data_IF_923497254131
#
_entry.id   IF_923497254131
#
_cell.length_a   1.000
_cell.length_b   1.000
_cell.length_c   1.000
_cell.angle_alpha   90.00
_cell.angle_beta   90.00
_cell.angle_gamma   90.00
#
_symmetry.space_group_name_H-M   'P 1'
#
loop_
_entity.id
_entity.type
_entity.pdbx_description
1 polymer ?
#
# COMPACT_ATOMS: atom_id res chain seq x y z
N UNK A 1 -9.35 -12.11 14.63
CA UNK A 1 -9.70 -13.83 14.65
C UNK A 1 -10.74 -14.18 15.76
N UNK A 2 -10.30 -13.49 16.59
CA UNK A 2 -11.33 -13.82 18.16
C UNK A 2 -13.10 -13.72 17.77
N UNK A 3 -13.13 -12.44 17.45
CA UNK A 3 -14.66 -12.13 16.62
C UNK A 3 -14.71 -13.26 15.75
N UNK A 4 -14.53 -13.91 15.41
CA UNK A 4 -15.13 -14.85 14.12
C UNK A 4 -15.07 -16.18 14.64
N UNK A 5 -13.86 -16.26 15.54
CA UNK A 5 -14.27 -17.53 15.99
C UNK A 5 -15.39 -17.83 17.10
N UNK A 6 -15.81 -16.66 17.82
CA UNK A 6 -17.55 -16.51 18.80
C UNK A 6 -18.39 -16.10 17.90
N UNK A 7 -18.53 -15.78 16.85
CA UNK A 7 -19.45 -15.79 15.46
C UNK A 7 -19.51 -17.09 15.09
N UNK A 8 -18.92 -18.14 14.79
CA UNK A 8 -18.53 -19.48 14.54
C UNK A 8 -19.32 -19.93 15.26
N UNK A 9 -18.51 -19.87 16.71
CA UNK A 9 -19.28 -21.06 18.12
C UNK A 9 -20.66 -20.53 18.32
N UNK A 10 -21.28 -18.82 18.30
CA UNK A 10 -22.03 -18.65 18.47
C UNK A 10 -23.41 -19.32 17.51
N UNK A 11 -23.26 -19.15 16.33
CA UNK A 11 -23.91 -19.39 15.34
C UNK A 11 -24.27 -21.22 15.06
N UNK A 12 -23.03 -22.07 15.32
CA UNK A 12 -23.47 -23.41 15.54
C UNK A 12 -24.24 -23.26 17.24
N UNK A 13 -24.24 -22.73 18.08
CA UNK A 13 -24.94 -23.02 19.57
C UNK A 13 -26.60 -22.47 19.03
N UNK A 14 -26.51 -21.12 18.38
CA UNK A 14 -28.22 -21.12 17.80
C UNK A 14 -28.68 -22.31 17.06
N UNK A 15 -27.67 -23.11 16.26
CA UNK A 15 -28.04 -23.80 15.04
C UNK A 15 -28.62 -25.23 15.99
N UNK A 16 -27.64 -25.61 16.96
CA UNK A 16 -28.28 -26.93 17.70
C UNK A 16 -29.31 -26.36 19.09
N UNK A 17 -29.16 -24.97 19.55
CA UNK A 17 -30.94 -24.71 20.31
C UNK A 17 -32.04 -24.85 19.34
N UNK A 18 -32.45 -24.62 18.18
CA UNK A 18 -33.22 -24.51 17.20
C UNK A 18 -32.99 -25.80 16.67
N UNK A 19 -32.66 -26.97 16.58
CA UNK A 19 -32.86 -28.55 15.70
C UNK A 19 -32.53 -28.48 14.72
N UNK A 20 -31.65 -27.37 14.06
CA UNK A 20 -31.43 -27.59 12.36
C UNK A 20 -30.02 -28.33 11.98
N UNK A 21 -29.53 -28.61 13.30
CA UNK A 21 -28.67 -29.43 13.03
C UNK A 21 -28.70 -31.09 12.98
N UNK A 22 -27.91 -31.70 12.85
CA UNK A 22 -28.03 -33.51 12.94
C UNK A 22 -27.13 -33.88 14.56
N UNK A 23 -27.02 -33.09 15.34
CA UNK A 23 -26.05 -33.60 16.40
C UNK A 23 -25.85 -32.25 17.56
N UNK A 24 -25.51 -32.49 18.71
CA UNK A 24 -26.23 -31.55 20.12
C UNK A 24 -24.38 -31.05 20.44
N UNK A 25 -23.74 -31.46 19.65
CA UNK A 25 -21.98 -30.66 19.99
C UNK A 25 -21.89 -30.05 19.18
N UNK A 26 -21.18 -29.16 19.81
CA UNK A 26 -20.73 -27.73 18.89
C UNK A 26 -18.93 -28.02 19.25
N UNK A 27 -18.29 -29.05 18.43
CA UNK A 27 -16.74 -28.94 18.17
C UNK A 27 -16.04 -27.87 17.98
N UNK A 28 -16.36 -26.57 17.66
CA UNK A 28 -15.79 -25.29 17.23
C UNK A 28 -15.38 -24.70 18.74
N UNK A 29 -15.56 -24.79 19.62
CA UNK A 29 -15.92 -24.57 21.04
C UNK A 29 -14.56 -25.19 21.34
N UNK A 30 -14.05 -26.24 20.62
CA UNK A 30 -12.56 -26.96 21.13
C UNK A 30 -11.25 -26.00 20.73
N UNK A 31 -11.66 -24.88 19.33
CA UNK A 31 -10.64 -24.41 18.81
C UNK A 31 -10.82 -22.91 19.92
N UNK A 32 -9.20 -23.13 20.08
CA UNK A 32 -8.71 -22.10 20.98
C UNK A 32 -8.02 -20.71 20.39
N UNK A 33 -8.10 -19.49 20.57
CA UNK A 33 -7.16 -18.59 19.45
C UNK A 33 -5.95 -18.86 19.32
N UNK A 34 -5.29 -19.68 20.27
CA UNK A 34 -3.66 -19.58 20.10
C UNK A 34 -3.66 -20.92 18.94
N UNK A 35 -4.44 -21.55 19.10
CA UNK A 35 -4.19 -22.87 17.69
C UNK A 35 -4.58 -21.93 16.50
N UNK A 36 -5.40 -21.09 16.24
CA UNK A 36 -5.65 -20.37 15.19
C UNK A 36 -4.47 -19.53 14.60
N UNK A 37 -3.58 -19.15 16.00
CA UNK A 37 -2.49 -18.24 16.06
C UNK A 37 -1.45 -18.97 15.19
N UNK A 38 -1.24 -20.73 15.73
CA UNK A 38 -0.28 -21.17 15.19
C UNK A 38 -0.31 -21.60 13.58
N UNK A 39 -1.73 -21.11 13.06
CA UNK A 39 -2.08 -21.05 11.28
C UNK A 39 -1.63 -19.83 10.61
N UNK A 40 -0.71 -19.13 11.32
CA UNK A 40 -0.55 -17.79 10.68
C UNK A 40 1.05 -18.00 10.52
N UNK A 41 1.63 -17.89 9.35
CA UNK A 41 2.64 -18.03 8.45
C UNK A 41 3.29 -16.68 9.02
N UNK A 42 3.78 -16.26 10.45
CA UNK A 42 4.37 -15.38 10.67
C UNK A 42 6.23 -15.02 9.52
N UNK A 43 6.49 -15.67 9.03
CA UNK A 43 7.69 -15.79 7.92
C UNK A 43 7.38 -14.88 7.07
N UNK A 44 5.71 -14.75 6.77
CA UNK A 44 5.35 -14.02 5.43
C UNK A 44 5.64 -12.60 5.79
N UNK A 45 6.59 -12.04 4.87
CA UNK A 45 6.96 -10.91 4.80
C UNK A 45 5.46 -9.69 4.10
N UNK A 46 5.14 -9.01 5.20
CA UNK A 46 3.78 -8.42 4.58
C UNK A 46 4.48 -6.59 4.06
N UNK A 47 5.32 -5.87 4.60
CA UNK A 47 5.56 -4.85 4.03
C UNK A 47 7.25 -4.13 3.81
N UNK A 48 7.28 -3.32 3.14
CA UNK A 48 8.91 -3.47 2.46
C UNK A 48 9.49 -2.28 3.30
N UNK A 49 11.31 -2.02 3.62
CA UNK A 49 11.38 -1.10 4.10
C UNK A 49 11.75 0.13 2.91
N UNK A 50 11.93 1.38 3.21
CA UNK A 50 12.40 2.43 2.55
C UNK A 50 13.88 1.93 1.48
N UNK A 51 14.82 1.44 1.77
CA UNK A 51 15.85 0.47 1.04
C UNK A 51 15.18 -0.30 0.18
N UNK A 52 14.41 -1.51 0.10
CA UNK A 52 13.90 -2.30 -0.66
C UNK A 52 12.92 -1.33 -1.51
N UNK A 53 12.43 -0.94 -1.08
CA UNK A 53 11.71 0.16 -2.26
C UNK A 53 12.51 1.18 -3.09
N UNK A 54 13.81 1.29 -2.69
CA UNK A 54 14.69 2.10 -3.49
C UNK A 54 15.42 1.38 -4.48
N UNK A 55 15.41 -0.55 -4.16
CA UNK A 55 15.97 -1.01 -4.76
C UNK A 55 14.79 -2.06 -6.01
N UNK A 56 13.98 -1.88 -5.44
CA UNK A 56 13.37 -2.64 -6.59
C UNK A 56 12.34 -1.42 -7.52
N UNK A 57 12.75 -0.21 -6.90
CA UNK A 57 12.88 0.97 -7.92
C UNK A 57 13.46 1.30 -9.14
N UNK A 58 14.46 0.87 -8.66
CA UNK A 58 15.48 1.31 -9.51
C UNK A 58 15.63 -0.27 -10.82
N UNK A 59 15.06 -1.71 -10.39
CA UNK A 59 14.92 -2.67 -11.04
C UNK A 59 13.97 -2.11 -12.16
N UNK A 60 12.59 -1.13 -11.78
CA UNK A 60 11.86 -0.73 -12.49
C UNK A 60 12.21 -0.08 -13.65
N UNK A 61 11.70 -0.50 -15.46
CA UNK A 61 12.12 -0.09 -16.56
C UNK A 61 10.75 0.89 -16.93
N UNK A 62 9.15 -0.14 -16.40
CA UNK A 62 8.59 1.35 -16.12
C UNK A 62 8.80 2.40 -15.57
N UNK A 63 8.38 3.59 -15.96
CA UNK A 63 8.48 4.88 -15.05
C UNK A 63 6.76 4.33 -14.47
N UNK A 64 5.93 4.50 -15.01
CA UNK A 64 4.62 4.29 -14.49
C UNK A 64 4.33 3.90 -13.43
N UNK A 65 5.10 2.31 -13.19
CA UNK A 65 5.19 0.89 -12.26
C UNK A 65 5.77 2.02 -10.73
N UNK A 66 7.35 2.75 -11.71
CA UNK A 66 7.91 2.81 -10.58
C UNK A 66 7.19 4.14 -9.62
N UNK A 67 6.64 5.15 -10.36
CA UNK A 67 5.58 6.40 -9.83
C UNK A 67 4.68 6.17 -9.11
N UNK A 68 4.17 4.71 -9.50
CA UNK A 68 3.02 4.19 -8.31
C UNK A 68 3.38 3.62 -7.38
N UNK A 69 4.24 2.68 -7.40
CA UNK A 69 5.00 2.51 -6.09
C UNK A 69 5.42 3.38 -5.22
N UNK A 70 6.05 4.61 -5.97
CA UNK A 70 6.90 5.70 -4.45
C UNK A 70 5.33 6.06 -4.32
N UNK A 71 4.09 6.75 -5.22
CA UNK A 71 3.26 7.48 -4.38
C UNK A 71 2.18 6.66 -3.59
N UNK A 72 2.27 5.07 -3.73
CA UNK A 72 1.78 4.60 -2.82
C UNK A 72 2.65 4.56 -1.48
N UNK A 73 3.40 4.32 -1.49
CA UNK A 73 4.76 4.55 -0.05
C UNK A 73 4.49 5.95 0.16
N UNK A 74 4.51 6.94 -0.13
CA UNK A 74 3.87 7.96 0.21
C UNK A 74 2.53 8.36 0.34
N UNK A 75 1.74 7.19 0.76
CA UNK A 75 0.70 7.34 1.16
C UNK A 75 -0.55 8.08 0.18
N UNK A 76 -0.57 7.63 -1.05
CA UNK A 76 -1.37 8.15 -1.60
C UNK A 76 -1.96 6.89 -2.65
N UNK A 77 -3.13 7.16 -2.24
CA UNK A 77 -4.16 5.66 -3.17
C UNK A 77 -5.52 6.48 -2.78
N UNK A 78 -6.48 7.14 -2.26
CA UNK A 78 -7.61 7.65 -2.18
C UNK A 78 -8.98 6.33 -2.50
N UNK A 79 -9.95 7.05 -2.16
CA UNK A 79 -10.66 5.87 -2.50
C UNK A 79 -11.02 5.27 -3.59
N UNK A 80 -10.84 3.92 -3.62
CA UNK A 80 -10.98 3.16 -5.13
C UNK A 80 -9.80 3.86 -6.11
N UNK A 81 -8.70 4.02 -5.41
CA UNK A 81 -7.73 4.85 -6.02
C UNK A 81 -7.66 5.70 -6.62
N UNK A 82 -8.35 6.56 -6.31
CA UNK A 82 -8.90 8.03 -6.94
C UNK A 82 -7.60 8.80 -7.21
N UNK A 83 -7.00 9.54 -6.19
CA UNK A 83 -5.52 9.85 -5.88
C UNK A 83 -4.79 9.61 -6.81
N UNK A 84 -4.75 8.58 -7.15
CA UNK A 84 -3.64 8.28 -8.24
C UNK A 84 -4.29 8.01 -9.47
N UNK A 85 -5.42 7.77 -9.39
CA UNK A 85 -6.23 7.87 -11.13
C UNK A 85 -6.38 9.03 -11.71
N UNK A 86 -6.68 10.37 -10.98
CA UNK A 86 -7.22 11.43 -11.42
C UNK A 86 -5.22 12.46 -11.42
N UNK A 87 -4.33 12.06 -10.79
CA UNK A 87 -3.14 12.78 -10.74
C UNK A 87 -2.82 13.03 -11.94
N UNK A 88 -2.37 14.13 -12.67
CA UNK A 88 -1.93 15.17 -13.29
C UNK A 88 -0.82 15.57 -13.91
N UNK A 89 -0.18 15.70 -14.72
CA UNK A 89 0.97 16.53 -14.67
C UNK A 89 1.05 18.03 -14.03
N UNK A 90 0.19 18.37 -13.96
CA UNK A 90 0.04 20.14 -13.75
C UNK A 90 0.08 19.95 -12.35
N UNK A 91 -0.53 19.26 -11.55
CA UNK A 91 -0.42 18.64 -10.24
C UNK A 91 1.16 18.78 -9.79
N UNK A 92 2.04 17.93 -10.34
CA UNK A 92 3.29 17.45 -10.39
C UNK A 92 4.12 18.87 -10.31
N UNK A 93 4.13 19.07 -11.34
CA UNK A 93 4.65 20.25 -12.15
C UNK A 93 4.45 21.68 -10.33
N UNK A 94 3.02 22.25 -10.22
CA UNK A 94 2.92 22.79 -9.35
C UNK A 94 3.50 22.50 -8.11
N UNK A 95 3.76 20.96 -7.55
CA UNK A 95 3.95 20.39 -6.31
C UNK A 95 5.60 21.11 -6.29
N UNK A 96 6.39 20.55 -7.75
CA UNK A 96 8.24 20.93 -7.76
C UNK A 96 8.26 22.08 -7.32
N UNK A 97 7.13 23.53 -8.09
CA UNK A 97 7.19 24.47 -7.25
C UNK A 97 6.64 25.39 -6.16
N UNK A 98 6.66 24.26 -5.59
CA UNK A 98 5.89 24.40 -4.16
C UNK A 98 5.85 23.59 -2.90
N UNK A 99 7.58 23.53 -2.99
CA UNK A 99 8.00 23.15 -1.74
C UNK A 99 8.12 21.27 -1.92
N UNK A 100 7.36 21.01 -2.64
CA UNK A 100 7.40 19.66 -3.14
C UNK A 100 5.41 19.03 -2.38
N UNK A 101 4.55 19.78 -1.88
CA UNK A 101 3.95 19.79 -1.65
C UNK A 101 2.58 19.62 -2.57
N UNK A 102 2.14 18.69 -2.84
CA UNK A 102 1.03 17.30 -3.88
C UNK A 102 -0.22 17.58 -2.85
N UNK A 103 -0.78 18.65 -4.07
CA UNK A 103 -2.35 18.10 -4.21
C UNK A 103 -3.26 17.04 -4.59
N UNK A 104 -3.82 15.93 -4.16
CA UNK A 104 -4.04 15.02 -4.47
C UNK A 104 -5.51 14.89 -4.17
N UNK A 105 -6.69 14.43 -5.36
CA UNK A 105 -8.15 14.41 -5.31
C UNK A 105 -8.73 13.12 -5.20
N UNK A 106 -9.45 12.73 -4.05
CA UNK A 106 -10.53 12.20 -3.80
C UNK A 106 -11.52 12.34 -4.11
N UNK A 107 -12.18 11.17 -4.85
CA UNK A 107 -13.95 10.90 -5.43
C UNK A 107 -14.74 11.46 -4.50
N UNK A 108 -14.77 10.45 -3.01
CA UNK A 108 -15.39 10.56 -1.77
C UNK A 108 -15.17 11.24 -0.52
N UNK A 109 -13.57 12.25 -0.45
CA UNK A 109 -13.23 12.39 0.47
C UNK A 109 -12.77 14.06 0.01
N UNK A 110 -12.66 14.67 -1.07
CA UNK A 110 -12.19 15.68 -1.41
C UNK A 110 -10.67 15.62 -1.54
N UNK A 111 -10.55 16.95 -1.48
CA UNK A 111 -8.43 17.36 -1.75
C UNK A 111 -8.52 17.22 -0.69
N UNK A 112 -6.90 16.69 -0.94
CA UNK A 112 -6.03 17.00 0.54
C UNK A 112 -4.48 17.34 -0.01
N UNK A 113 -3.34 17.43 0.83
CA UNK A 113 -1.81 18.23 0.61
C UNK A 113 -1.29 17.98 1.17
N UNK A 114 -0.33 16.57 0.82
CA UNK A 114 0.79 16.13 0.97
C UNK A 114 1.88 16.45 0.46
N UNK A 115 2.84 16.28 1.83
CA UNK A 115 4.87 16.42 1.33
C UNK A 115 5.21 15.08 0.48
N UNK A 116 5.59 15.53 -0.55
CA UNK A 116 6.48 13.66 -0.99
C UNK A 116 7.71 14.05 -1.20
N UNK A 117 8.52 13.06 -1.64
CA UNK A 117 9.92 13.46 -1.89
C UNK A 117 9.91 13.90 -3.42
N UNK A 118 11.06 14.57 -3.71
CA UNK A 118 11.10 15.27 -4.85
C UNK A 118 10.85 14.15 -5.89
N UNK A 119 12.34 13.07 -5.45
CA UNK A 119 12.26 11.50 -6.34
C UNK A 119 11.11 11.05 -7.04
N UNK A 120 10.03 10.80 -5.91
CA UNK A 120 8.42 10.56 -6.58
C UNK A 120 7.50 11.68 -7.31
N UNK A 121 8.43 12.78 -7.37
CA UNK A 121 7.52 13.79 -7.97
C UNK A 121 8.53 14.13 -9.67
N UNK A 122 9.66 13.79 -9.89
CA UNK A 122 10.25 12.91 -11.04
C UNK A 122 9.81 11.78 -11.55
N UNK A 123 9.52 10.84 -11.04
CA UNK A 123 9.20 9.42 -11.52
C UNK A 123 7.73 9.69 -12.03
N UNK A 124 7.09 10.85 -11.56
CA UNK A 124 5.93 10.94 -11.99
C UNK A 124 5.68 11.80 -13.52
N UNK A 125 6.48 12.52 -12.83
CA UNK A 125 7.01 13.12 -14.67
C UNK A 125 7.35 12.01 -15.81
N UNK A 126 8.12 11.52 -15.58
CA UNK A 126 8.66 10.45 -16.25
C UNK A 126 7.47 9.16 -16.45
N UNK A 127 6.89 9.15 -15.75
CA UNK A 127 5.80 8.32 -16.18
C UNK A 127 4.41 9.00 -17.00
N UNK A 128 4.17 9.98 -16.85
CA UNK A 128 3.63 11.28 -17.61
C UNK A 128 4.41 11.07 -19.38
N UNK A 129 5.75 11.13 -19.50
CA UNK A 129 6.30 11.14 -20.23
C UNK A 129 6.31 9.75 -21.23
N UNK A 130 6.10 9.00 -20.30
CA UNK A 130 5.96 7.50 -21.10
C UNK A 130 4.66 7.25 -22.10
N UNK A 131 5.54 6.74 -23.44
CA UNK A 131 4.47 6.65 -24.27
C UNK A 131 4.13 4.81 -24.80
N UNK A 132 5.59 4.09 -24.31
CA UNK A 132 4.90 2.20 -24.11
C UNK A 132 5.08 1.97 -23.08
N UNK A 133 4.19 0.61 -22.51
CA UNK A 133 4.20 0.22 -21.25
C UNK A 133 4.66 -1.05 -21.60
N UNK A 134 5.61 -1.53 -21.00
CA UNK A 134 6.59 -2.78 -21.16
C UNK A 134 5.87 -4.16 -20.32
N UNK A 135 5.01 -4.69 -20.52
CA UNK A 135 4.66 -5.74 -19.68
C UNK A 135 5.62 -6.49 -19.28
N UNK A 136 4.84 -6.77 -17.79
CA UNK A 136 6.23 -7.87 -16.57
C UNK A 136 7.09 -7.23 -16.60
N UNK A 137 7.22 -5.85 -16.70
CA UNK A 137 8.63 -4.92 -16.72
C UNK A 137 9.59 -4.93 -17.40
N UNK A 138 9.46 -5.44 -18.95
CA UNK A 138 10.16 -5.84 -20.13
C UNK A 138 10.80 -7.71 -20.18
N UNK A 139 10.06 -8.46 -19.31
CA UNK A 139 10.56 -9.84 -19.13
C UNK A 139 10.50 -9.92 -20.72
N UNK A 140 11.87 -11.20 -20.97
CA UNK A 140 11.77 -11.61 -22.81
C UNK A 140 10.55 -12.52 -22.95
N UNK A 141 10.65 -12.65 -24.15
CA UNK A 141 9.82 -13.71 -24.81
C UNK A 141 7.92 -13.68 -24.76
N UNK A 142 7.52 -12.63 -24.35
CA UNK A 142 6.37 -12.10 -24.62
C UNK A 142 6.35 -12.02 -25.71
N UNK A 143 4.91 -12.21 -26.27
CA UNK A 143 4.25 -11.85 -27.78
C UNK A 143 3.51 -10.51 -28.21
N UNK A 144 3.83 -9.63 -26.65
CA UNK A 144 3.66 -8.46 -27.46
C UNK A 144 4.72 -7.59 -26.17
N UNK A 145 5.83 -7.27 -27.08
CA UNK A 145 6.87 -6.48 -26.20
C UNK A 145 5.99 -5.19 -25.40
N UNK A 146 5.68 -4.78 -25.99
CA UNK A 146 5.32 -3.27 -25.58
C UNK A 146 3.50 -3.14 -25.98
N UNK A 147 2.80 -2.01 -25.14
CA UNK A 147 2.05 -1.71 -25.39
C UNK A 147 1.73 0.11 -25.25
N UNK A 148 1.36 0.79 -26.37
CA UNK A 148 1.15 2.02 -26.46
C UNK A 148 0.38 2.47 -25.51
N UNK A 149 0.59 3.37 -24.60
CA UNK A 149 -0.30 4.52 -23.45
C UNK A 149 -0.48 5.52 -24.38
N UNK A 150 -1.94 5.79 -24.12
CA UNK A 150 -2.76 6.91 -24.26
C UNK A 150 -1.82 8.28 -24.02
N UNK A 151 -2.01 8.97 -25.00
CA UNK A 151 -1.57 10.24 -24.78
C UNK A 151 -1.88 11.45 -23.94
N UNK A 152 -2.09 12.01 -22.61
CA UNK A 152 -2.73 12.73 -22.06
C UNK A 152 -2.44 13.20 -20.92
N UNK A 153 -3.21 13.83 -20.04
CA UNK A 153 -2.19 14.63 -18.95
C UNK A 153 -1.69 14.15 -17.80
N UNK A 154 -2.54 12.69 -17.48
CA UNK A 154 -2.16 12.21 -16.17
C UNK A 154 -1.22 11.42 -16.10
N UNK A 155 -0.66 10.80 -15.18
CA UNK A 155 0.15 10.35 -14.68
C UNK A 155 0.19 8.65 -14.93
N UNK A 156 -0.75 8.21 -14.47
CA UNK A 156 -1.27 6.48 -14.41
C UNK A 156 -1.94 6.78 -15.94
N UNK A 157 -0.79 6.35 -16.75
CA UNK A 157 -1.91 6.55 -18.28
C UNK A 157 -2.53 5.09 -18.42
N UNK A 158 -3.57 5.12 -19.36
CA UNK A 158 -4.46 4.28 -19.88
C UNK A 158 -3.37 3.31 -21.13
N UNK A 159 -3.68 2.27 -21.54
CA UNK A 159 -3.66 1.87 -22.41
C UNK A 159 -4.25 2.59 -23.81
N UNK A 160 -3.58 2.25 -24.77
CA UNK A 160 -3.93 2.84 -25.96
C UNK A 160 -5.01 1.70 -26.93
N UNK A 161 -6.32 2.41 -27.17
CA UNK A 161 -7.15 1.64 -27.89
C UNK A 161 -8.23 2.10 -28.74
N UNK A 162 -8.04 1.48 -29.99
CA UNK A 162 -9.26 1.63 -31.04
C UNK A 162 -10.22 2.52 -30.53
N UNK A 163 -11.28 2.36 -29.52
CA UNK A 163 -12.18 2.97 -28.78
C UNK A 163 -11.54 3.70 -27.71
N UNK A 164 -11.69 5.10 -28.00
CA UNK A 164 -12.23 5.91 -26.78
C UNK A 164 -11.24 6.24 -25.61
N UNK A 165 -9.94 5.48 -25.48
CA UNK A 165 -8.94 5.49 -24.44
C UNK A 165 -8.12 6.63 -23.77
N UNK A 166 -8.49 8.18 -24.42
CA UNK A 166 -7.80 8.85 -23.93
C UNK A 166 -7.89 9.67 -22.32
N UNK A 167 -9.62 9.17 -21.82
CA UNK A 167 -9.58 9.49 -20.19
C UNK A 167 -8.64 9.39 -19.30
N UNK A 168 -9.25 9.48 -18.06
CA UNK A 168 -8.42 9.01 -16.41
C UNK A 168 -8.29 7.56 -16.46
N UNK A 169 -7.28 6.66 -15.73
CA UNK A 169 -7.63 5.59 -15.85
C UNK A 169 -8.24 5.17 -14.61
N UNK A 170 -8.50 3.77 -15.10
CA UNK A 170 -9.46 3.00 -14.07
C UNK A 170 -8.44 1.92 -13.02
N UNK A 171 -9.55 1.88 -11.70
CA UNK A 171 -8.53 1.17 -10.56
C UNK A 171 -8.07 -0.18 -11.01
N UNK A 172 -8.42 -0.83 -11.63
CA UNK A 172 -8.31 -2.27 -12.41
C UNK A 172 -6.56 -2.11 -12.84
N UNK A 173 -6.32 -1.09 -13.40
CA UNK A 173 -4.85 -0.60 -14.24
C UNK A 173 -3.90 -0.41 -12.00
N UNK A 174 -3.94 -0.07 -11.83
CA UNK A 174 -3.58 0.05 -10.34
C UNK A 174 -3.49 -0.77 -9.94
N UNK A 175 -4.25 -2.13 -9.78
CA UNK A 175 -4.75 -3.57 -9.44
C UNK A 175 -3.53 -4.20 -10.09
N UNK A 176 -3.62 -4.57 -11.64
CA UNK A 176 -3.11 -5.06 -12.43
C UNK A 176 -1.37 -4.71 -12.49
N UNK A 177 -1.05 -3.39 -12.49
CA UNK A 177 0.41 -2.89 -12.03
C UNK A 177 1.11 -3.56 -10.78
N UNK A 178 0.53 -3.51 -9.49
CA UNK A 178 0.84 -4.07 -8.22
C UNK A 178 0.69 -5.69 -8.30
N UNK A 179 -0.07 -6.23 -9.29
CA UNK A 179 -0.12 -7.15 -9.34
C UNK A 179 0.94 -8.05 -10.08
N UNK A 180 1.84 -6.97 -11.03
CA UNK A 180 2.87 -7.41 -11.97
C UNK A 180 3.98 -7.35 -10.90
N UNK A 181 4.00 -6.15 -10.24
CA UNK A 181 5.02 -6.13 -8.89
C UNK A 181 5.18 -7.28 -8.24
N UNK A 182 4.25 -7.84 -7.74
CA UNK A 182 4.66 -9.23 -6.97
C UNK A 182 5.07 -10.14 -7.48
N UNK A 183 5.00 -10.60 -9.06
CA UNK A 183 5.46 -11.28 -9.93
C UNK A 183 6.92 -10.70 -9.94
N UNK A 184 6.87 -9.89 -10.64
CA UNK A 184 8.52 -9.67 -11.02
C UNK A 184 9.37 -9.67 -9.76
N UNK A 185 9.19 -8.95 -8.27
CA UNK A 185 9.46 -9.40 -7.47
C UNK A 185 9.93 -10.31 -6.18
N UNK A 186 8.88 -11.37 -6.64
CA UNK A 186 8.33 -12.36 -5.62
C UNK A 186 7.82 -12.20 -4.43
N UNK A 187 6.66 -11.27 -4.10
CA UNK A 187 6.30 -10.71 -3.03
C UNK A 187 4.80 -10.64 -3.56
N UNK A 188 4.76 -12.35 -2.81
CA UNK A 188 2.57 -12.49 -3.19
C UNK A 188 1.93 -11.68 -2.30
N UNK A 189 2.59 -11.44 -1.19
CA UNK A 189 1.33 -10.47 -0.60
C UNK A 189 1.28 -8.98 -0.66
N UNK A 190 2.39 -8.39 -1.33
CA UNK A 190 2.10 -6.75 -1.85
C UNK A 190 0.73 -6.36 -2.13
N UNK A 191 0.54 -5.94 -1.08
CA UNK A 191 -0.94 -4.78 -1.70
C UNK A 191 -0.71 -3.41 -1.89
N UNK A 192 -1.49 -2.40 -2.16
CA UNK A 192 -1.31 -1.19 -2.25
C UNK A 192 -1.36 -0.83 -0.70
N UNK A 193 -2.33 -1.00 0.54
CA UNK A 193 -2.08 -1.10 1.56
C UNK A 193 -1.15 -1.01 2.30
N UNK A 194 -0.59 -2.68 1.65
CA UNK A 194 0.44 -2.58 2.26
C UNK A 194 1.26 -1.79 1.62
N UNK A 195 1.95 -1.14 1.05
CA UNK A 195 2.91 -0.30 0.19
C UNK A 195 2.55 1.26 1.24
N UNK A 196 1.71 1.28 1.21
CA UNK A 196 1.16 2.66 2.07
C UNK A 196 1.11 2.49 3.69
N UNK A 197 1.03 1.39 4.37
CA UNK A 197 1.90 0.90 5.44
C UNK A 197 3.18 0.70 5.11
N UNK A 198 3.92 0.11 4.50
CA UNK A 198 5.09 0.59 5.04
C UNK A 198 5.92 1.96 4.61
N UNK A 199 5.25 3.04 4.43
CA UNK A 199 5.69 4.25 4.27
C UNK A 199 5.23 5.04 5.49
N UNK A 200 4.18 4.43 6.13
CA UNK A 200 4.20 4.95 7.48
C UNK A 200 4.98 3.66 8.92
N UNK A 201 5.63 2.95 8.57
CA UNK A 201 5.91 2.27 9.07
C UNK A 201 8.14 3.20 9.25
N UNK A 202 8.24 3.34 7.75
CA UNK A 202 9.53 4.63 7.60
C UNK A 202 9.57 5.43 8.70
N UNK A 203 7.99 6.23 8.80
CA UNK A 203 7.71 6.99 9.18
C UNK A 203 8.27 7.22 11.01
N UNK A 204 7.55 5.66 11.47
CA UNK A 204 7.93 5.45 12.70
C UNK A 204 9.28 5.23 12.98
N UNK A 205 9.79 4.43 11.96
CA UNK A 205 11.22 4.36 12.07
C UNK A 205 12.21 5.38 11.95
N UNK A 206 11.75 6.71 11.38
CA UNK A 206 12.62 7.87 11.22
C UNK A 206 12.83 8.31 13.18
N UNK A 207 11.15 7.97 13.78
CA UNK A 207 11.20 8.48 15.23
C UNK A 207 11.85 7.65 16.10
N UNK A 208 12.38 6.79 15.90
CA UNK A 208 12.78 5.57 16.48
C UNK A 208 14.29 5.76 16.34
N UNK A 209 14.92 5.95 15.02
CA UNK A 209 16.29 6.59 14.68
C UNK A 209 16.66 8.15 16.02
N UNK A 210 15.87 8.85 15.82
CA UNK A 210 15.97 9.95 16.75
C UNK A 210 15.63 9.67 18.12
N UNK A 211 15.66 8.64 18.53
CA UNK A 211 15.45 8.40 20.10
C UNK A 211 14.12 8.61 20.59
N UNK A 212 13.11 8.83 19.54
CA UNK A 212 11.77 9.03 20.23
C UNK A 212 11.02 7.67 20.26
N UNK A 213 10.23 7.74 21.26
CA UNK A 213 9.32 6.27 21.72
C UNK A 213 7.88 6.39 20.98
N UNK A 214 7.97 5.69 20.51
CA UNK A 214 6.36 5.29 19.46
C UNK A 214 4.85 5.34 20.26
N UNK A 215 5.08 6.31 21.47
CA UNK A 215 3.93 6.50 22.15
C UNK A 215 2.77 7.23 21.44
N UNK A 216 1.13 7.34 21.61
CA UNK A 216 0.49 7.63 20.86
C UNK A 216 0.36 9.16 20.15
N UNK A 217 1.09 10.16 21.14
CA UNK A 217 1.63 11.45 20.75
C UNK A 217 2.36 11.36 19.32
N UNK A 218 3.40 10.28 19.41
CA UNK A 218 4.04 10.10 18.41
C UNK A 218 3.58 9.52 16.62
N UNK A 219 2.81 8.75 16.95
CA UNK A 219 1.96 7.80 15.99
C UNK A 219 0.62 8.85 15.66
N UNK A 220 -0.37 9.95 16.19
CA UNK A 220 -1.00 10.55 15.43
C UNK A 220 -0.50 12.14 14.67
N UNK A 221 0.90 12.08 15.58
CA UNK A 221 1.51 13.30 14.65
C UNK A 221 2.35 12.43 13.34
N UNK A 222 2.70 11.48 13.20
CA UNK A 222 2.61 10.78 12.25
C UNK A 222 1.33 10.79 11.20
N UNK A 223 0.40 10.31 11.60
CA UNK A 223 -0.92 10.12 10.67
C UNK A 223 -1.40 11.56 10.22
N UNK A 224 -1.20 12.70 10.96
CA UNK A 224 -1.34 14.68 10.85
C UNK A 224 -0.73 14.67 9.99
N UNK A 225 0.83 14.34 10.10
CA UNK A 225 1.68 14.84 8.90
C UNK A 225 1.84 14.19 7.55
N UNK A 226 0.90 12.50 7.12
CA UNK A 226 0.68 11.90 6.24
C UNK A 226 -0.83 12.51 5.95
N UNK A 227 -1.51 13.16 6.96
CA UNK A 227 -2.97 13.91 6.32
C UNK A 227 -3.96 12.40 6.12
N UNK A 228 -3.54 11.46 6.85
CA UNK A 228 -4.41 10.33 7.05
C UNK A 228 -5.66 10.72 7.46
N UNK A 229 -6.50 10.29 6.63
CA UNK A 229 -8.08 10.40 7.31
C UNK A 229 -8.68 10.16 8.08
N UNK A 230 -9.17 9.92 9.14
CA UNK A 230 -10.06 9.69 10.79
C UNK A 230 -10.85 8.44 9.88
N UNK A 231 -11.04 8.59 8.90
CA UNK A 231 -12.23 7.20 8.14
C UNK A 231 -11.56 6.24 7.54
N UNK A 232 -10.03 6.59 6.52
CA UNK A 232 -9.12 5.50 6.28
C UNK A 232 -8.91 5.06 7.67
N UNK A 233 -8.90 5.46 9.05
CA UNK A 233 -8.71 5.10 10.20
C UNK A 233 -9.62 4.09 10.84
N UNK A 234 -11.20 4.30 10.05
CA UNK A 234 -12.22 3.12 10.29
C UNK A 234 -12.43 1.90 9.55
N UNK A 235 -11.57 2.35 8.52
CA UNK A 235 -11.79 1.64 7.13
C UNK A 235 -10.16 0.66 7.25
N UNK A 236 -9.51 -0.56 7.91
CA UNK A 236 -8.79 -1.26 7.93
C UNK A 236 -7.31 -1.13 7.93
N UNK A 237 -7.36 0.42 8.03
CA UNK A 237 -5.74 1.02 8.12
C UNK A 237 -5.73 1.24 9.96
N UNK A 238 -6.61 0.63 10.99
CA UNK A 238 -6.54 1.41 12.58
C UNK A 238 -7.52 0.23 13.26
N UNK A 239 -8.02 -1.80 13.00
CA UNK A 239 -8.01 -1.99 13.47
C UNK A 239 -7.08 -2.50 14.89
N UNK A 240 -6.17 -2.36 14.60
CA UNK A 240 -5.59 -1.65 15.78
C UNK A 240 -3.93 -0.97 14.98
N UNK A 241 -3.94 0.34 14.84
CA UNK A 241 -2.63 1.18 15.14
C UNK A 241 -1.17 0.86 15.48
N UNK A 242 -1.62 0.06 16.51
CA UNK A 242 -0.20 -0.84 17.48
C UNK A 242 -0.13 -1.99 17.18
N UNK A 243 -0.77 -2.79 16.46
CA UNK A 243 -0.90 -4.09 15.92
C UNK A 243 0.46 -3.90 15.22
N UNK A 244 0.08 -2.49 14.07
CA UNK A 244 1.16 -2.52 12.66
C UNK A 244 2.24 -1.67 13.09
N UNK A 245 2.13 -0.44 13.99
CA UNK A 245 2.95 0.50 13.95
C UNK A 245 3.67 0.95 15.10
N UNK A 246 4.67 -0.21 15.70
CA UNK A 246 4.95 -0.06 16.93
C UNK A 246 6.48 -0.35 16.60
N UNK A 247 7.32 -0.46 18.10
CA UNK A 247 8.73 -0.82 17.88
C UNK A 247 9.41 -2.35 17.28
N UNK A 248 8.51 -3.34 17.71
CA UNK A 248 8.87 -4.51 17.65
C UNK A 248 8.65 -4.94 16.23
N UNK A 249 7.76 -4.11 15.67
CA UNK A 249 7.35 -4.54 13.89
C UNK A 249 8.65 -3.51 13.42
N UNK A 250 8.86 -2.29 13.75
CA UNK A 250 9.96 -1.36 13.28
C UNK A 250 11.29 -2.39 13.66
N UNK A 251 11.80 -2.58 14.37
CA UNK A 251 13.20 -3.59 14.51
C UNK A 251 12.79 -5.01 13.68
N UNK A 252 11.92 -5.44 13.55
CA UNK A 252 11.58 -6.76 12.94
C UNK A 252 11.97 -6.06 11.60
N UNK A 253 11.45 -4.97 10.94
CA UNK A 253 11.73 -4.64 9.08
C UNK A 253 12.74 -4.05 9.37
N UNK A 254 13.37 -3.28 9.47
CA UNK A 254 14.59 -2.07 9.96
C UNK A 254 15.85 -2.82 10.41
N UNK A 255 15.64 -3.86 10.61
CA UNK A 255 17.02 -4.75 11.91
C UNK A 255 18.15 -4.06 11.28
N UNK A 256 18.57 -4.23 10.30
CA UNK A 256 19.76 -4.14 8.91
C UNK A 256 19.76 -2.60 9.54
N UNK A 257 19.42 -1.87 9.08
CA UNK A 257 19.00 -0.37 9.12
C UNK A 257 19.51 0.38 10.71
N UNK A 258 18.79 -0.52 11.08
CA UNK A 258 19.42 0.00 13.09
C UNK A 258 20.39 -0.48 13.55
N UNK A 259 21.36 -1.68 12.81
CA UNK A 259 21.85 -2.15 13.09
C UNK A 259 23.22 -0.99 12.36
N UNK A 260 22.92 -0.64 11.55
CA UNK A 260 23.98 0.09 10.20
C UNK A 260 24.24 1.56 10.97
N UNK A 261 23.31 2.04 11.41
CA UNK A 261 23.19 3.58 12.22
C UNK A 261 23.29 3.33 13.78
N UNK A 262 24.21 1.96 14.29
CA UNK A 262 24.84 1.80 15.62
C UNK A 262 23.43 1.90 17.00
N UNK A 263 21.96 1.73 16.57
CA UNK A 263 21.50 1.54 17.61
C UNK A 263 21.04 -0.17 17.48
N UNK A 264 20.60 -0.09 19.33
CA UNK A 264 20.27 -1.50 19.59
C UNK A 264 19.24 -2.01 19.62
N UNK A 265 19.07 -3.31 18.92
CA UNK A 265 17.88 -4.08 18.55
C UNK A 265 17.02 -4.11 20.00
#
# INVERSE_FOLDING_TARGET
METFLYTLVSYIDWSIANGVTKGSNNLARLIRTNDLLSCIDSSVKLYITKNELEKMCSELINAQDRALFRLLFEGILGFEASELTSLTRSDIEKALNNNNMLTVRDTKFGERTISVDKVTLQDCLEANRQTEYKPLNGKPGLRKPFISLAENEYVIKTKQTNASGQGQTSRSVISASVRNLKEIFGFPFLRPMGIVKSGLLYEGFKLVLIGEELNRKALNKIYEDRQVRTIDLNQKIVSDRREFLNEEIIKKYYAEELEQEGKSL
#
